data_IF_048555471436
#
_entry.id   IF_048555471436
#
_cell.length_a   1.000
_cell.length_b   1.000
_cell.length_c   1.000
_cell.angle_alpha   90.00
_cell.angle_beta   90.00
_cell.angle_gamma   90.00
#
_symmetry.space_group_name_H-M   'P 1'
#
loop_
_entity.id
_entity.type
_entity.pdbx_description
1 polymer ?
#
# COMPACT_ATOMS: atom_id res chain seq x y z
N UNK A 1 -1.46 19.78 15.49
CA UNK A 1 -3.14 19.64 14.12
C UNK A 1 -1.86 19.90 12.66
N UNK A 2 -1.62 18.78 12.08
CA UNK A 2 -1.29 18.87 10.54
C UNK A 2 -2.23 18.34 9.75
N UNK A 3 -3.09 19.37 9.10
CA UNK A 3 -3.72 18.97 7.75
C UNK A 3 -3.75 18.57 7.19
N UNK A 4 -3.48 17.61 6.45
CA UNK A 4 -3.05 17.10 4.92
C UNK A 4 -4.02 16.69 4.24
N UNK A 5 -4.55 17.98 3.36
CA UNK A 5 -5.27 18.33 2.19
C UNK A 5 -4.43 19.78 2.00
N UNK A 6 -4.40 20.04 0.55
CA UNK A 6 -5.68 19.62 -0.43
C UNK A 6 -4.54 18.60 -2.24
N UNK A 7 -5.53 18.40 -3.12
CA UNK A 7 -5.87 18.61 -4.43
C UNK A 7 -4.10 18.87 -5.41
N UNK A 8 -3.93 17.44 -5.46
CA UNK A 8 -2.78 17.95 -6.86
C UNK A 8 -3.16 18.02 -7.92
N UNK A 9 -2.91 18.94 -8.34
CA UNK A 9 -2.82 19.05 -9.74
C UNK A 9 -1.93 18.16 -10.73
N UNK A 10 -2.08 17.81 -11.99
CA UNK A 10 -1.94 17.40 -12.95
C UNK A 10 -0.20 16.93 -13.29
N UNK A 11 0.04 18.28 -13.46
CA UNK A 11 1.20 18.68 -14.26
C UNK A 11 2.43 19.30 -13.70
N UNK A 12 3.38 17.79 -12.89
CA UNK A 12 4.31 18.13 -12.44
C UNK A 12 5.21 16.95 -12.24
N UNK A 13 5.85 16.48 -13.29
CA UNK A 13 6.88 14.89 -12.87
C UNK A 13 7.59 15.17 -12.63
N UNK A 14 8.35 15.72 -11.66
CA UNK A 14 9.81 15.83 -11.09
C UNK A 14 9.84 15.46 -9.80
N UNK A 15 10.32 13.99 -9.25
CA UNK A 15 9.87 13.06 -8.59
C UNK A 15 9.07 12.46 -8.23
N UNK A 16 8.78 11.02 -8.11
CA UNK A 16 7.52 10.09 -8.03
C UNK A 16 6.94 10.28 -6.20
N UNK A 17 6.48 11.49 -6.34
CA UNK A 17 6.26 11.94 -4.78
C UNK A 17 4.79 11.02 -5.08
N UNK A 18 4.32 9.56 -5.17
CA UNK A 18 3.38 8.54 -4.93
C UNK A 18 2.34 8.83 -3.67
N UNK A 19 2.47 10.13 -3.17
CA UNK A 19 1.00 10.61 -2.21
C UNK A 19 1.25 9.44 -0.99
N UNK A 20 2.74 9.01 -0.96
CA UNK A 20 2.39 7.88 0.52
C UNK A 20 3.19 8.99 1.49
N UNK A 21 3.20 8.01 2.97
CA UNK A 21 3.75 8.67 4.03
C UNK A 21 5.64 8.25 4.16
N UNK A 22 6.33 9.10 4.73
CA UNK A 22 7.39 8.83 4.50
C UNK A 22 7.52 7.22 5.58
N UNK A 23 6.85 6.70 6.86
CA UNK A 23 7.45 5.55 7.22
C UNK A 23 7.07 4.65 5.58
N UNK A 24 6.21 4.75 4.85
CA UNK A 24 5.91 3.30 3.95
C UNK A 24 6.92 3.63 3.18
N UNK A 25 7.74 4.43 2.72
CA UNK A 25 8.53 5.34 1.58
C UNK A 25 9.39 4.21 2.66
N UNK A 26 10.43 4.95 3.82
CA UNK A 26 10.81 3.74 3.98
C UNK A 26 11.08 2.34 4.50
N UNK A 27 10.00 2.26 4.71
CA UNK A 27 9.64 0.41 4.57
C UNK A 27 10.07 -0.43 3.54
N UNK A 28 9.73 0.15 2.43
CA UNK A 28 9.44 -0.52 0.78
C UNK A 28 10.94 -0.19 0.77
N UNK A 29 12.16 0.62 0.94
CA UNK A 29 13.48 1.27 1.13
C UNK A 29 14.48 0.27 1.69
N UNK A 30 14.05 0.40 2.91
CA UNK A 30 14.41 -0.93 3.24
C UNK A 30 14.23 -2.47 3.09
N UNK A 31 12.92 -2.91 2.19
CA UNK A 31 13.06 -4.09 1.24
C UNK A 31 13.93 -4.23 -0.02
N UNK A 32 14.48 -3.05 -0.32
CA UNK A 32 15.08 -2.73 -1.87
C UNK A 32 14.60 -2.38 -2.58
N UNK A 33 13.58 -2.13 -2.36
CA UNK A 33 12.63 -0.76 -3.52
C UNK A 33 12.89 0.28 -3.36
N UNK A 34 14.02 0.34 -4.50
CA UNK A 34 14.84 2.05 -4.74
C UNK A 34 14.16 3.03 -5.89
N UNK A 35 12.85 2.21 -7.01
CA UNK A 35 12.48 2.98 -8.06
C UNK A 35 10.84 2.24 -7.98
N UNK A 36 9.89 2.69 -7.88
CA UNK A 36 8.80 2.78 -8.68
C UNK A 36 8.52 2.20 -9.97
N UNK A 37 7.93 0.83 -9.94
CA UNK A 37 7.47 0.04 -11.17
C UNK A 37 6.71 1.18 -12.27
N UNK A 38 6.83 1.33 -13.34
CA UNK A 38 5.87 1.97 -14.23
C UNK A 38 4.20 2.16 -13.57
N UNK A 39 4.01 0.66 -13.67
CA UNK A 39 2.53 0.14 -13.01
C UNK A 39 2.07 0.88 -11.92
N UNK A 40 3.23 0.92 -10.73
CA UNK A 40 3.65 1.60 -9.71
C UNK A 40 3.15 2.83 -9.62
N UNK A 41 3.88 3.80 -10.79
CA UNK A 41 3.87 5.25 -10.74
C UNK A 41 2.34 5.63 -11.21
N UNK A 42 2.04 4.37 -12.09
CA UNK A 42 0.23 5.26 -12.31
C UNK A 42 -1.15 4.79 -11.50
N UNK A 43 -0.66 3.20 -10.90
CA UNK A 43 -1.89 2.92 -10.10
C UNK A 43 -1.89 3.45 -9.12
N UNK A 44 -0.72 3.89 -8.28
CA UNK A 44 -0.77 4.40 -6.80
C UNK A 44 -1.60 5.58 -6.71
N UNK A 45 -1.51 6.88 -7.60
CA UNK A 45 -2.01 7.81 -7.69
C UNK A 45 -3.24 7.49 -7.70
N UNK A 46 -4.05 6.65 -8.30
CA UNK A 46 -5.48 6.26 -9.31
C UNK A 46 -5.87 5.80 -7.91
N UNK A 47 -5.14 4.87 -7.15
CA UNK A 47 -6.01 4.30 -5.95
C UNK A 47 -6.23 5.34 -5.03
N UNK A 48 -5.42 5.93 -4.86
CA UNK A 48 -5.09 7.39 -3.32
C UNK A 48 -6.44 8.34 -3.86
N UNK A 49 -7.10 8.42 -4.80
CA UNK A 49 -7.70 9.44 -5.49
C UNK A 49 -9.20 8.56 -5.30
N UNK A 50 -9.14 7.54 -4.83
CA UNK A 50 -10.78 6.58 -4.48
C UNK A 50 -11.30 6.34 -6.04
N UNK A 51 -10.55 6.35 -6.72
CA UNK A 51 -10.97 6.09 -8.28
C UNK A 51 -10.76 4.37 -8.74
N UNK A 52 -11.62 3.50 -8.97
CA UNK A 52 -11.52 2.13 -10.12
C UNK A 52 -10.80 2.40 -10.97
N UNK A 53 -9.88 1.43 -11.40
CA UNK A 53 -8.52 0.98 -12.07
C UNK A 53 -8.25 -0.21 -12.30
N UNK A 54 -8.42 -0.35 -13.53
CA UNK A 54 -7.91 -1.86 -14.51
C UNK A 54 -6.66 -2.25 -14.59
N UNK A 55 -5.99 -2.89 -14.09
CA UNK A 55 -4.38 -2.80 -14.78
C UNK A 55 -4.15 -4.08 -15.10
N UNK A 56 -3.44 -3.83 -16.09
CA UNK A 56 -2.70 -4.60 -16.86
C UNK A 56 -1.25 -4.81 -16.82
N UNK A 57 -0.37 -5.82 -16.64
CA UNK A 57 0.83 -5.80 -16.73
C UNK A 57 1.29 -7.49 -16.11
N UNK A 58 2.84 -8.05 -16.42
CA UNK A 58 3.56 -9.15 -16.90
C UNK A 58 3.66 -10.08 -15.07
N UNK A 59 3.47 -10.81 -14.86
CA UNK A 59 4.14 -11.48 -13.46
C UNK A 59 5.42 -10.82 -12.89
N UNK A 60 5.55 -10.47 -11.90
CA UNK A 60 6.86 -10.14 -11.23
C UNK A 60 7.10 -8.33 -11.55
N UNK A 61 6.00 -7.25 -12.18
CA UNK A 61 6.25 -6.67 -12.37
C UNK A 61 5.88 -4.98 -10.96
N UNK A 62 5.50 -5.71 -10.02
CA UNK A 62 5.45 -5.18 -8.75
C UNK A 62 3.80 -4.29 -8.65
N UNK A 63 3.22 -5.32 -9.27
CA UNK A 63 1.43 -4.98 -9.18
C UNK A 63 1.00 -5.25 -7.89
N UNK A 64 1.68 -5.86 -7.33
CA UNK A 64 0.87 -6.46 -5.79
C UNK A 64 1.25 -4.87 -4.84
N UNK A 65 2.43 -4.46 -4.80
CA UNK A 65 2.92 -3.15 -4.19
C UNK A 65 2.10 -2.47 -4.72
N UNK A 66 1.37 -2.22 -6.18
CA UNK A 66 1.19 -1.35 -6.68
C UNK A 66 -0.46 -0.99 -6.00
N UNK A 67 -0.87 -1.68 -5.60
CA UNK A 67 -2.10 -1.82 -5.01
C UNK A 67 -2.34 -2.10 -3.14
N UNK A 68 -1.34 -2.55 -2.88
CA UNK A 68 -0.80 -2.66 -1.43
C UNK A 68 -0.72 -1.36 -0.80
N UNK A 69 0.41 -0.67 -1.35
CA UNK A 69 0.86 0.31 -0.90
C UNK A 69 -0.40 1.45 -0.67
N UNK A 70 -0.82 1.94 -1.46
CA UNK A 70 -2.14 2.85 -1.22
C UNK A 70 -3.49 2.70 -0.30
N UNK A 71 -3.73 1.39 -0.10
CA UNK A 71 -4.39 0.67 0.92
C UNK A 71 -3.90 0.70 2.46
N UNK A 72 -2.44 0.52 2.48
CA UNK A 72 -1.66 0.75 3.74
C UNK A 72 -1.85 2.53 4.27
N UNK A 73 -1.85 3.25 2.83
CA UNK A 73 -1.79 4.98 3.64
C UNK A 73 -3.30 5.45 3.71
N UNK A 74 -4.12 4.42 3.23
CA UNK A 74 -5.61 4.73 3.72
C UNK A 74 -5.83 4.46 5.01
N UNK A 75 -5.28 3.57 5.43
CA UNK A 75 -5.68 3.25 6.48
C UNK A 75 -4.57 4.21 7.43
N UNK A 76 -3.30 4.35 7.16
CA UNK A 76 -2.87 5.54 8.00
C UNK A 76 -3.59 6.54 8.26
N UNK A 77 -4.25 7.04 7.56
CA UNK A 77 -5.53 8.61 7.48
C UNK A 77 -6.73 8.15 7.96
N UNK A 78 -7.08 6.78 7.81
CA UNK A 78 -8.35 6.60 8.85
C UNK A 78 -7.62 6.16 10.45
N UNK A 79 -7.56 7.05 11.38
CA UNK A 79 -6.94 6.60 12.82
C UNK A 79 -8.44 6.55 13.77
N UNK A 80 -9.40 6.96 12.97
CA UNK A 80 -10.92 6.38 13.91
C UNK A 80 -11.27 5.05 14.13
N UNK A 81 -10.72 4.53 14.85
CA UNK A 81 -10.97 2.46 14.92
C UNK A 81 -12.57 2.84 15.64
N UNK A 82 -13.84 2.63 14.84
CA UNK A 82 -14.81 2.17 15.35
C UNK A 82 -15.04 0.96 15.34
N UNK A 83 -14.40 0.02 15.98
CA UNK A 83 -14.06 -1.45 15.90
C UNK A 83 -13.83 -2.52 15.13
N UNK A 84 -13.79 -3.63 15.36
CA UNK A 84 -13.36 -4.76 14.15
C UNK A 84 -14.10 -5.05 13.00
N UNK A 85 -13.80 -4.20 12.15
CA UNK A 85 -14.54 -4.44 10.43
C UNK A 85 -13.54 -4.60 9.78
N UNK A 86 -13.85 -4.90 8.62
CA UNK A 86 -13.37 -5.38 7.47
C UNK A 86 -13.53 -3.87 6.48
N UNK A 87 -12.23 -3.71 6.36
CA UNK A 87 -11.74 -2.11 5.63
C UNK A 87 -11.59 -2.77 4.16
N UNK A 88 -10.55 -3.60 3.66
CA UNK A 88 -10.42 -3.72 2.34
C UNK A 88 -10.25 -5.83 2.17
N UNK A 89 -11.01 -5.99 1.06
CA UNK A 89 -11.39 -7.12 0.09
C UNK A 89 -10.29 -7.44 -0.78
N UNK A 90 -9.07 -8.47 -1.01
CA UNK A 90 -8.24 -8.72 -2.04
C UNK A 90 -8.73 -10.30 -2.26
N UNK A 91 -9.01 -10.52 -3.23
CA UNK A 91 -9.83 -11.79 -3.71
C UNK A 91 -8.59 -12.16 -5.28
N UNK A 92 -8.46 -13.03 -5.17
CA UNK A 92 -7.02 -13.97 -6.05
C UNK A 92 -7.47 -15.11 -5.98
N UNK A 93 -7.38 -15.73 -7.52
CA UNK A 93 -7.57 -16.98 -7.96
C UNK A 93 -7.46 -18.13 -7.47
N UNK A 94 -6.46 -18.16 -6.90
CA UNK A 94 -5.68 -19.57 -5.75
C UNK A 94 -5.26 -19.20 -4.68
N UNK A 95 -5.32 -20.23 -3.79
CA UNK A 95 -4.97 -20.28 -2.75
C UNK A 95 -3.48 -19.81 -2.08
N UNK A 96 -3.04 -20.23 -3.07
CA UNK A 96 -1.30 -19.77 -3.01
C UNK A 96 -0.90 -18.18 -3.66
N UNK A 97 -1.72 -17.75 -4.21
CA UNK A 97 -1.38 -16.43 -4.06
C UNK A 97 -1.82 -16.28 -3.38
N UNK A 98 -2.98 -15.90 -2.68
CA UNK A 98 -3.77 -15.37 -1.16
C UNK A 98 -2.44 -15.21 -0.40
N UNK A 99 -1.77 -16.60 -0.16
CA UNK A 99 -0.90 -16.22 1.17
C UNK A 99 0.10 -15.55 0.58
N UNK A 100 0.97 -15.54 -0.95
CA UNK A 100 2.01 -15.10 -1.53
C UNK A 100 1.69 -13.15 -1.06
N UNK A 101 0.43 -12.82 -1.44
CA UNK A 101 0.03 -11.44 -1.23
C UNK A 101 -0.20 -10.78 0.21
N UNK A 102 -0.33 -11.83 1.00
CA UNK A 102 -0.95 -11.76 2.43
C UNK A 102 0.72 -11.68 3.42
N UNK A 103 1.98 -12.67 2.95
CA UNK A 103 3.15 -12.12 2.98
C UNK A 103 3.93 -11.03 2.47
N UNK A 104 3.18 -10.77 1.07
CA UNK A 104 4.32 -9.32 1.17
C UNK A 104 3.56 -8.13 1.55
N UNK A 105 1.93 -8.12 2.25
CA UNK A 105 1.16 -7.19 3.23
C UNK A 105 2.06 -6.76 4.24
N UNK A 106 2.67 -8.11 5.19
CA UNK A 106 3.14 -7.84 6.05
C UNK A 106 4.24 -7.48 6.28
N UNK A 107 5.40 -7.69 5.20
CA UNK A 107 6.44 -6.97 5.22
C UNK A 107 6.18 -5.52 4.69
N UNK A 108 5.46 -5.46 3.69
CA UNK A 108 4.96 -3.81 3.93
C UNK A 108 4.87 -2.62 4.92
N UNK A 109 4.12 -3.64 5.91
CA UNK A 109 3.54 -3.16 7.35
C UNK A 109 4.51 -3.31 8.29
N UNK A 110 5.90 -3.74 8.53
CA UNK A 110 6.30 -4.28 9.67
C UNK A 110 6.53 -3.12 10.16
N UNK A 111 7.13 -1.88 9.05
CA UNK A 111 8.09 -0.53 10.37
C UNK A 111 6.37 0.01 10.69
N UNK A 112 5.67 0.14 10.88
CA UNK A 112 4.27 0.53 11.29
C UNK A 112 3.20 -0.12 11.42
N UNK A 113 2.80 -1.67 11.62
CA UNK A 113 2.06 -2.00 12.36
C UNK A 113 3.56 -3.34 12.90
N UNK A 114 3.66 -3.20 14.27
CA UNK A 114 4.73 -4.45 14.86
C UNK A 114 3.59 -5.13 15.40
N UNK A 115 3.57 -6.51 14.73
CA UNK A 115 2.63 -7.27 15.90
C UNK A 115 3.04 -7.29 16.93
N UNK A 116 2.43 -7.19 18.20
CA UNK A 116 2.78 -7.69 19.09
C UNK A 116 2.83 -8.95 19.09
N UNK A 117 3.54 -9.94 19.08
CA UNK A 117 4.06 -11.17 19.20
C UNK A 117 4.16 -11.92 20.87
N UNK A 118 2.47 -11.53 21.22
CA UNK A 118 2.54 -12.17 22.74
C UNK A 118 1.13 -13.40 22.93
N UNK A 119 0.83 -14.33 22.27
CA UNK A 119 -0.34 -15.27 22.73
C UNK A 119 -0.17 -16.44 20.91
N UNK A 120 0.99 -17.41 21.07
CA UNK A 120 1.21 -18.83 20.15
C UNK A 120 1.26 -19.53 21.01
N UNK A 121 0.82 -19.29 22.22
CA UNK A 121 1.23 -20.83 23.24
C UNK A 121 -0.15 -20.59 24.36
N UNK A 122 -1.30 -21.76 23.64
CA UNK A 122 -2.05 -22.24 24.41
C UNK A 122 -2.75 -22.79 23.68
#
# INVERSE_FOLDING_TARGET
MLYCAPYFPYEDLAEPHLGLCNSIVQAIKDLGYTAPTPIQKKAIPIILSGKDLIATAQTGTGKTAAFVLPVLEIFNKERKLRGKRIRALILTPTRELSIQVAANITEYSKLKFPRNSSSDHA
#
